data_IF_070745974139
#
_entry.id   IF_070745974139
#
_cell.length_a   1.000
_cell.length_b   1.000
_cell.length_c   1.000
_cell.angle_alpha   90.00
_cell.angle_beta   90.00
_cell.angle_gamma   90.00
#
_symmetry.space_group_name_H-M   'P 1'
#
loop_
_entity.id
_entity.type
_entity.pdbx_description
1 polymer ?
#
# COMPACT_ATOMS: atom_id res chain seq x y z
N UNK A 1 15.73 7.68 -16.77
CA UNK A 1 17.28 6.61 -17.49
C UNK A 1 17.62 5.88 -16.14
N UNK A 2 17.06 5.21 -15.53
CA UNK A 2 17.74 4.26 -14.52
C UNK A 2 18.78 3.43 -14.99
N UNK A 3 19.96 3.33 -14.67
CA UNK A 3 20.84 2.31 -15.10
C UNK A 3 20.36 1.12 -14.40
N UNK A 4 20.49 0.11 -15.41
CA UNK A 4 19.94 -1.12 -15.47
C UNK A 4 21.16 -1.75 -14.47
N UNK A 5 20.80 -2.28 -13.12
CA UNK A 5 21.14 -2.89 -11.93
C UNK A 5 22.42 -4.11 -12.53
N UNK A 6 23.68 -3.44 -12.16
CA UNK A 6 24.45 -4.91 -12.53
C UNK A 6 24.70 -6.12 -12.16
N UNK A 7 23.67 -6.23 -11.26
CA UNK A 7 23.43 -7.92 -10.84
C UNK A 7 22.26 -8.37 -11.74
N UNK A 8 21.20 -7.89 -12.25
CA UNK A 8 20.74 -8.17 -13.76
C UNK A 8 21.66 -8.81 -14.44
N UNK A 9 22.31 -7.55 -14.73
CA UNK A 9 23.10 -7.54 -15.90
C UNK A 9 24.07 -9.51 -15.92
N UNK A 10 24.36 -9.54 -14.48
CA UNK A 10 25.39 -10.70 -14.26
C UNK A 10 24.35 -11.71 -14.48
N UNK A 11 23.28 -11.60 -14.53
CA UNK A 11 22.05 -13.12 -14.28
C UNK A 11 22.02 -13.15 -15.83
N UNK A 12 21.86 -12.17 -16.73
CA UNK A 12 21.17 -12.67 -18.03
C UNK A 12 22.74 -13.08 -18.59
N UNK A 13 24.24 -12.97 -18.41
CA UNK A 13 25.13 -13.30 -19.23
C UNK A 13 25.44 -14.63 -18.24
N UNK A 14 24.74 -15.23 -17.41
CA UNK A 14 25.15 -16.54 -16.45
C UNK A 14 24.12 -17.30 -17.24
N UNK A 15 22.84 -16.94 -17.26
CA UNK A 15 21.89 -17.79 -18.10
C UNK A 15 22.26 -17.98 -19.77
N UNK A 16 23.08 -17.16 -20.38
CA UNK A 16 23.77 -17.27 -21.46
C UNK A 16 24.66 -18.20 -21.70
N UNK A 17 25.14 -17.88 -20.77
CA UNK A 17 26.34 -19.01 -20.95
C UNK A 17 25.69 -20.64 -20.36
N UNK A 18 24.81 -21.08 -19.94
CA UNK A 18 24.06 -21.99 -19.67
C UNK A 18 23.69 -22.11 -18.27
N UNK A 19 23.40 -21.51 -17.33
CA UNK A 19 23.59 -21.66 -16.10
C UNK A 19 21.65 -21.93 -15.94
N UNK A 20 21.15 -22.48 -15.14
CA UNK A 20 19.67 -22.01 -14.75
C UNK A 20 19.17 -20.85 -14.53
N UNK A 21 18.13 -20.49 -14.32
CA UNK A 21 17.57 -19.26 -13.86
C UNK A 21 17.69 -19.53 -12.35
N UNK A 22 17.42 -20.21 -11.75
CA UNK A 22 17.70 -20.55 -10.28
C UNK A 22 19.17 -20.38 -9.53
N UNK A 23 19.87 -21.10 -10.48
CA UNK A 23 21.81 -20.29 -10.32
C UNK A 23 22.14 -19.01 -10.86
N UNK A 24 21.28 -18.10 -11.37
CA UNK A 24 21.80 -16.83 -11.73
C UNK A 24 20.81 -15.45 -11.08
N UNK A 25 19.58 -16.28 -10.62
CA UNK A 25 18.80 -14.81 -9.51
C UNK A 25 17.91 -15.59 -8.86
N UNK A 26 17.51 -14.85 -8.13
CA UNK A 26 16.32 -15.50 -6.80
C UNK A 26 14.85 -15.40 -7.88
N UNK A 27 14.57 -16.79 -8.08
CA UNK A 27 13.54 -16.93 -8.34
C UNK A 27 11.89 -16.52 -7.91
N UNK A 28 12.55 -16.39 -6.58
CA UNK A 28 11.23 -16.16 -5.74
C UNK A 28 10.47 -14.79 -5.96
N UNK A 29 11.53 -14.14 -6.75
CA UNK A 29 11.50 -12.50 -6.89
C UNK A 29 10.43 -12.24 -8.18
N UNK A 30 9.40 -11.70 -7.90
CA UNK A 30 8.48 -11.27 -9.56
C UNK A 30 9.65 -10.08 -10.25
N UNK A 31 10.49 -9.16 -9.36
CA UNK A 31 10.90 -8.01 -9.81
C UNK A 31 12.37 -9.34 -10.71
N UNK A 32 12.82 -10.04 -10.30
CA UNK A 32 14.07 -10.72 -10.90
C UNK A 32 13.65 -10.75 -12.38
N UNK A 33 12.49 -11.93 -12.42
CA UNK A 33 11.99 -12.59 -13.60
C UNK A 33 11.68 -11.30 -14.32
N UNK A 34 11.04 -10.28 -14.00
CA UNK A 34 11.28 -8.56 -14.99
C UNK A 34 12.16 -7.98 -15.80
N UNK A 35 13.09 -8.03 -14.36
CA UNK A 35 13.99 -7.57 -14.98
C UNK A 35 15.00 -8.41 -15.87
N UNK A 36 15.02 -9.74 -15.52
CA UNK A 36 15.72 -11.01 -16.69
C UNK A 36 15.18 -10.23 -18.03
N UNK A 37 13.52 -10.49 -18.24
CA UNK A 37 13.13 -10.29 -19.47
C UNK A 37 13.04 -9.08 -20.24
N UNK A 38 13.23 -7.90 -19.38
CA UNK A 38 13.84 -6.89 -19.74
C UNK A 38 15.36 -6.84 -20.41
N UNK A 39 16.47 -6.91 -19.43
CA UNK A 39 17.85 -7.11 -19.94
C UNK A 39 17.96 -7.90 -20.73
N UNK A 40 17.26 -9.21 -20.91
CA UNK A 40 17.52 -9.97 -22.44
C UNK A 40 17.17 -9.13 -23.86
N UNK A 41 15.69 -8.21 -23.56
CA UNK A 41 15.28 -7.14 -24.71
C UNK A 41 16.16 -6.48 -25.57
N UNK A 42 17.15 -5.60 -24.52
CA UNK A 42 17.98 -4.21 -24.38
C UNK A 42 18.92 -4.70 -25.32
N UNK A 43 18.35 -4.84 -27.28
CA UNK A 43 19.71 -5.41 -27.81
C UNK A 43 21.09 -4.11 -28.10
N UNK A 44 20.63 -3.00 -27.38
CA UNK A 44 21.24 -1.40 -27.93
C UNK A 44 22.81 -1.78 -26.47
N UNK A 45 22.54 -2.37 -25.59
CA UNK A 45 23.29 -2.97 -24.80
C UNK A 45 24.46 -4.12 -24.90
N UNK A 46 23.67 -4.88 -26.02
CA UNK A 46 24.27 -6.26 -26.16
C UNK A 46 24.14 -7.13 -27.36
N UNK A 47 24.48 -6.23 -28.70
CA UNK A 47 24.68 -7.03 -30.01
C UNK A 47 25.21 -8.16 -29.92
N UNK A 48 25.88 -8.32 -29.28
CA UNK A 48 26.49 -9.78 -29.07
C UNK A 48 25.88 -11.23 -28.49
N UNK A 49 24.46 -10.63 -27.93
CA UNK A 49 23.96 -11.94 -26.97
C UNK A 49 22.70 -12.75 -28.58
N UNK A 50 22.98 -11.85 -29.87
CA UNK A 50 22.22 -12.33 -30.69
C UNK A 50 23.49 -12.05 -31.99
N UNK A 51 24.37 -11.85 -31.77
CA UNK A 51 25.30 -12.10 -33.16
C UNK A 51 26.19 -13.02 -32.74
N UNK A 52 26.48 -13.84 -34.11
CA UNK A 52 27.11 -14.83 -34.04
C UNK A 52 28.45 -14.46 -32.95
N UNK A 53 29.67 -15.52 -32.65
CA UNK A 53 30.65 -15.45 -31.85
C UNK A 53 31.62 -14.81 -33.09
N UNK A 54 32.48 -13.73 -32.06
CA UNK A 54 33.05 -12.90 -33.71
C UNK A 54 34.18 -13.76 -33.61
N UNK A 55 34.88 -14.45 -34.54
CA UNK A 55 36.00 -15.47 -34.98
C UNK A 55 35.93 -15.26 -36.44
N UNK A 56 35.56 -15.38 -37.31
CA UNK A 56 35.73 -15.21 -38.59
C UNK A 56 35.08 -13.72 -39.23
N UNK A 57 35.90 -12.80 -40.17
CA UNK A 57 35.44 -11.88 -40.82
C UNK A 57 34.46 -12.68 -42.02
N UNK A 58 33.68 -11.90 -42.07
CA UNK A 58 32.67 -12.24 -43.65
C UNK A 58 33.68 -11.92 -44.65
N UNK A 59 33.93 -13.16 -45.36
CA UNK A 59 34.85 -13.33 -46.91
C UNK A 59 33.57 -12.61 -47.76
N UNK A 60 33.77 -11.27 -48.13
CA UNK A 60 33.00 -10.85 -49.37
C UNK A 60 32.53 -11.83 -50.04
N UNK A 61 31.12 -11.58 -50.40
CA UNK A 61 30.87 -13.16 -51.17
C UNK A 61 31.75 -12.77 -52.85
N UNK A 62 32.24 -13.88 -53.01
CA UNK A 62 32.85 -14.23 -54.68
C UNK A 62 32.29 -13.14 -55.62
N UNK A 63 33.50 -11.90 -56.45
CA UNK A 63 32.69 -11.55 -56.96
C UNK A 63 32.46 -11.85 -58.55
N UNK A 64 31.54 -11.59 -59.17
CA UNK A 64 30.71 -12.13 -60.59
C UNK A 64 32.65 -12.39 -61.33
N UNK A 65 33.79 -11.78 -61.16
CA UNK A 65 35.28 -11.64 -61.58
C UNK A 65 35.84 -12.98 -60.90
N UNK A 66 35.48 -13.33 -59.57
CA UNK A 66 35.81 -14.29 -58.65
C UNK A 66 36.05 -15.57 -59.06
N UNK A 67 34.32 -15.73 -59.80
CA UNK A 67 33.71 -16.93 -60.40
C UNK A 67 33.98 -17.48 -61.77
N UNK A 68 34.08 -16.21 -62.47
CA UNK A 68 34.98 -16.32 -64.21
C UNK A 68 36.60 -16.42 -64.31
N UNK A 69 36.90 -16.27 -63.04
CA UNK A 69 38.42 -16.83 -62.84
C UNK A 69 38.87 -18.37 -62.69
N UNK A 70 38.16 -18.99 -61.98
CA UNK A 70 37.65 -21.07 -61.60
C UNK A 70 38.23 -20.67 -60.25
N UNK A 71 38.44 -19.49 -59.44
CA UNK A 71 39.30 -19.59 -58.03
C UNK A 71 37.89 -19.82 -57.45
N UNK A 72 37.44 -20.75 -57.45
CA UNK A 72 36.17 -21.14 -56.82
C UNK A 72 36.82 -22.29 -55.88
N UNK A 73 37.70 -22.42 -55.05
CA UNK A 73 37.70 -23.77 -53.79
C UNK A 73 36.79 -24.33 -53.65
N UNK A 74 36.74 -25.56 -53.18
CA UNK A 74 35.65 -26.79 -52.72
C UNK A 74 34.99 -25.44 -51.61
N UNK A 75 33.85 -25.44 -52.09
CA UNK A 75 32.36 -24.80 -51.53
C UNK A 75 32.47 -25.50 -49.58
N UNK A 76 33.63 -24.53 -48.82
CA UNK A 76 33.58 -25.12 -47.32
C UNK A 76 31.97 -24.99 -47.02
N UNK A 77 31.36 -25.90 -46.24
CA UNK A 77 30.18 -26.53 -45.36
C UNK A 77 30.30 -24.87 -44.99
N UNK A 78 28.75 -24.50 -45.45
CA UNK A 78 27.93 -23.28 -44.35
C UNK A 78 28.47 -23.83 -42.78
N UNK A 79 28.83 -22.24 -42.33
CA UNK A 79 29.11 -22.84 -40.67
C UNK A 79 27.98 -23.10 -40.09
N UNK A 80 28.55 -23.90 -39.17
CA UNK A 80 27.45 -24.27 -38.15
C UNK A 80 26.43 -23.34 -37.83
N UNK A 81 25.15 -23.47 -37.87
CA UNK A 81 23.96 -22.80 -37.48
C UNK A 81 24.49 -22.65 -35.88
N UNK A 82 24.33 -20.92 -34.88
CA UNK A 82 25.02 -20.89 -34.01
C UNK A 82 23.89 -22.12 -32.91
N UNK A 83 24.31 -22.73 -32.17
CA UNK A 83 23.29 -23.02 -31.03
C UNK A 83 22.31 -22.93 -30.84
N UNK A 84 21.17 -23.39 -30.54
CA UNK A 84 19.80 -22.19 -30.12
C UNK A 84 20.07 -21.86 -28.79
N UNK A 85 19.99 -20.69 -28.67
CA UNK A 85 19.85 -19.52 -27.14
C UNK A 85 18.97 -20.58 -26.20
N UNK A 86 19.67 -20.64 -24.70
CA UNK A 86 18.70 -21.39 -23.90
C UNK A 86 16.86 -21.40 -23.52
N UNK A 87 16.08 -21.97 -22.81
CA UNK A 87 14.91 -21.74 -23.47
C UNK A 87 14.56 -20.62 -22.59
N UNK A 88 15.00 -20.31 -21.55
CA UNK A 88 14.91 -18.98 -20.94
C UNK A 88 15.34 -17.66 -21.57
N UNK A 89 16.25 -17.66 -21.93
CA UNK A 89 16.79 -16.46 -23.18
C UNK A 89 16.02 -16.39 -24.31
N UNK A 90 15.31 -17.73 -25.08
CA UNK A 90 14.77 -17.48 -26.25
C UNK A 90 13.42 -16.78 -26.16
N UNK A 91 12.43 -17.27 -24.76
CA UNK A 91 11.01 -16.78 -24.42
C UNK A 91 11.25 -15.21 -24.06
N UNK A 92 12.52 -14.81 -23.94
CA UNK A 92 12.97 -13.74 -23.71
C UNK A 92 13.18 -12.38 -25.54
N UNK A 93 13.73 -13.30 -26.31
CA UNK A 93 14.07 -12.93 -27.62
C UNK A 93 13.49 -11.48 -28.15
N UNK A 94 14.26 -10.72 -28.59
CA UNK A 94 13.53 -9.50 -29.64
C UNK A 94 12.61 -10.19 -30.66
N UNK A 95 13.31 -10.93 -31.37
CA UNK A 95 12.55 -11.86 -32.27
C UNK A 95 11.07 -12.62 -31.66
N UNK A 96 9.54 -12.26 -31.78
CA UNK A 96 8.84 -12.87 -31.83
C UNK A 96 8.25 -13.87 -32.20
N UNK A 97 8.83 -14.56 -33.02
CA UNK A 97 8.95 -15.66 -33.93
C UNK A 97 9.59 -17.22 -32.50
N UNK A 98 10.65 -16.32 -32.41
CA UNK A 98 11.78 -17.09 -31.56
C UNK A 98 11.14 -17.62 -30.38
N UNK A 99 10.29 -16.15 -29.62
CA UNK A 99 9.44 -16.17 -28.49
C UNK A 99 8.47 -17.84 -28.01
N UNK A 100 7.63 -16.93 -29.52
CA UNK A 100 6.80 -18.13 -29.96
C UNK A 100 7.17 -19.86 -30.00
N UNK A 101 8.27 -19.81 -30.89
CA UNK A 101 8.27 -21.21 -30.44
C UNK A 101 9.25 -21.81 -29.13
N UNK A 102 9.59 -20.98 -28.38
CA UNK A 102 10.23 -21.30 -27.21
C UNK A 102 9.19 -22.07 -26.29
N UNK A 103 7.76 -21.34 -26.44
CA UNK A 103 6.83 -21.62 -25.34
C UNK A 103 6.71 -22.90 -25.29
N UNK A 104 6.87 -24.03 -26.20
CA UNK A 104 6.91 -25.56 -26.03
C UNK A 104 7.44 -25.80 -25.40
N UNK A 105 8.71 -24.92 -24.65
CA UNK A 105 9.76 -25.48 -23.78
C UNK A 105 8.99 -25.82 -22.25
N UNK A 106 7.91 -25.01 -22.09
CA UNK A 106 7.51 -24.63 -20.87
C UNK A 106 6.96 -26.01 -20.38
N UNK A 107 6.50 -27.01 -21.10
CA UNK A 107 5.16 -27.98 -21.26
C UNK A 107 6.70 -29.09 -20.00
N UNK A 108 7.71 -29.22 -20.62
CA UNK A 108 9.00 -30.11 -19.75
C UNK A 108 10.43 -28.88 -18.64
N UNK A 109 10.05 -27.67 -19.07
CA UNK A 109 10.65 -27.11 -17.82
C UNK A 109 9.53 -26.23 -17.00
N UNK A 110 9.05 -26.55 -16.31
CA UNK A 110 8.20 -25.74 -15.21
C UNK A 110 8.66 -24.83 -14.27
N UNK A 111 10.30 -24.48 -14.10
CA UNK A 111 10.63 -23.55 -13.77
C UNK A 111 10.54 -22.26 -14.87
N UNK A 112 10.06 -21.82 -16.08
CA UNK A 112 10.07 -21.14 -17.00
C UNK A 112 8.38 -20.76 -17.19
N UNK A 113 8.14 -21.24 -16.06
CA UNK A 113 6.51 -20.93 -16.03
C UNK A 113 6.08 -19.27 -15.81
N UNK A 114 7.34 -18.61 -14.60
CA UNK A 114 6.95 -16.76 -14.69
C UNK A 114 7.27 -16.82 -15.86
N UNK A 115 8.24 -16.99 -16.99
CA UNK A 115 8.03 -16.20 -17.94
C UNK A 115 6.82 -16.39 -19.27
N UNK A 116 6.26 -17.64 -18.84
CA UNK A 116 4.81 -17.68 -19.72
C UNK A 116 4.17 -16.64 -19.18
N UNK A 117 4.21 -16.62 -18.06
CA UNK A 117 3.38 -15.63 -16.89
C UNK A 117 3.19 -14.24 -18.11
N UNK A 118 4.91 -13.60 -18.23
CA UNK A 118 5.24 -12.56 -18.85
C UNK A 118 4.97 -12.02 -19.81
N UNK A 119 4.85 -13.65 -20.75
CA UNK A 119 4.27 -13.79 -22.51
C UNK A 119 2.96 -13.45 -22.48
N UNK A 120 1.71 -13.49 -21.42
CA UNK A 120 0.82 -13.62 -21.35
C UNK A 120 0.07 -11.99 -21.71
N UNK A 121 1.08 -11.24 -21.65
CA UNK A 121 0.76 -9.82 -21.67
C UNK A 121 1.88 -9.54 -22.85
N UNK A 122 1.98 -9.96 -23.81
CA UNK A 122 3.55 -10.02 -24.78
C UNK A 122 2.63 -9.27 -25.51
N UNK A 123 3.32 -8.14 -26.09
CA UNK A 123 2.66 -7.29 -27.62
C UNK A 123 2.11 -7.93 -28.71
N UNK A 124 2.99 -8.85 -29.46
CA UNK A 124 3.07 -9.82 -30.26
C UNK A 124 2.07 -10.94 -30.27
N UNK A 125 0.50 -10.81 -31.33
CA UNK A 125 -0.51 -11.47 -30.50
C UNK A 125 -0.44 -12.68 -31.13
N UNK A 126 0.09 -13.15 -31.54
CA UNK A 126 0.81 -14.80 -31.35
C UNK A 126 0.98 -15.73 -30.20
N UNK A 127 2.48 -14.99 -30.01
CA UNK A 127 2.91 -15.43 -28.88
C UNK A 127 2.25 -15.04 -27.40
N UNK A 128 1.49 -14.14 -27.42
CA UNK A 128 0.27 -13.91 -26.39
C UNK A 128 -0.50 -15.02 -26.29
N UNK A 129 -1.36 -15.04 -27.47
CA UNK A 129 -2.40 -16.19 -27.76
C UNK A 129 -1.98 -17.56 -27.58
N UNK A 130 -0.72 -17.62 -28.08
CA UNK A 130 -0.27 -19.08 -27.36
C UNK A 130 -0.03 -19.11 -25.78
N UNK A 131 1.00 -17.48 -25.48
CA UNK A 131 1.25 -18.29 -24.03
C UNK A 131 0.26 -18.10 -23.21
N UNK A 132 -1.40 -17.44 -23.22
CA UNK A 132 -2.72 -18.02 -22.48
C UNK A 132 -3.13 -19.16 -23.03
N UNK A 133 -3.34 -19.80 -23.85
CA UNK A 133 -3.55 -20.89 -23.54
C UNK A 133 -2.97 -22.27 -23.12
N UNK A 134 -1.65 -21.79 -23.29
CA UNK A 134 -0.72 -22.64 -22.18
C UNK A 134 -0.86 -22.67 -20.63
N UNK A 135 -0.95 -20.92 -20.02
CA UNK A 135 -1.46 -21.05 -19.08
C UNK A 135 -2.95 -21.38 -18.51
N UNK A 136 -3.89 -21.37 -19.01
CA UNK A 136 -5.34 -21.55 -19.05
C UNK A 136 -5.42 -23.46 -18.92
N UNK A 137 -4.20 -24.05 -19.76
CA UNK A 137 -4.07 -25.22 -19.64
C UNK A 137 -3.14 -26.07 -17.69
N UNK A 138 -2.67 -25.33 -17.56
CA UNK A 138 -2.56 -25.68 -16.22
C UNK A 138 -3.38 -25.99 -14.96
N UNK A 139 -3.05 -26.73 -14.40
CA UNK A 139 -3.33 -27.08 -13.25
C UNK A 139 -3.60 -25.46 -12.14
N UNK A 140 -4.31 -25.32 -11.07
CA UNK A 140 -5.11 -24.42 -10.98
C UNK A 140 -4.14 -24.06 -9.77
N UNK A 141 -3.32 -24.62 -9.37
CA UNK A 141 -2.70 -25.22 -8.05
C UNK A 141 -1.18 -24.66 -8.41
N UNK A 142 -0.67 -24.36 -9.83
CA UNK A 142 0.48 -23.93 -10.53
C UNK A 142 0.61 -23.00 -10.83
N UNK A 143 -0.59 -22.39 -10.42
CA UNK A 143 -0.51 -20.25 -10.49
C UNK A 143 -0.05 -19.80 -8.92
N UNK A 144 -0.12 -20.71 -8.13
CA UNK A 144 -0.09 -19.96 -6.43
C UNK A 144 1.19 -19.44 -6.55
N UNK A 145 2.49 -20.13 -6.45
CA UNK A 145 3.96 -19.69 -6.20
C UNK A 145 3.86 -18.21 -7.60
N UNK A 146 3.00 -18.24 -8.69
CA UNK A 146 3.22 -17.07 -9.60
C UNK A 146 2.40 -16.31 -9.51
N UNK A 147 1.94 -15.66 -8.17
CA UNK A 147 0.55 -15.03 -7.97
C UNK A 147 1.41 -13.65 -7.52
N UNK A 148 2.46 -13.45 -6.83
CA UNK A 148 3.08 -12.41 -6.92
C UNK A 148 3.41 -11.56 -8.10
N UNK A 149 4.05 -12.43 -9.52
CA UNK A 149 3.78 -12.00 -10.61
C UNK A 149 3.04 -11.37 -11.19
N UNK A 150 1.97 -12.59 -11.20
CA UNK A 150 0.58 -12.35 -12.38
C UNK A 150 0.19 -11.27 -11.18
N UNK A 151 0.11 -10.63 -10.13
CA UNK A 151 -0.67 -9.71 -9.52
C UNK A 151 0.07 -8.03 -9.92
N UNK A 152 1.12 -8.44 -10.27
CA UNK A 152 2.40 -7.28 -10.92
C UNK A 152 2.22 -6.93 -12.12
N UNK A 153 2.14 -7.93 -12.81
CA UNK A 153 1.69 -7.55 -14.57
C UNK A 153 0.72 -7.11 -14.63
N UNK A 154 -0.71 -7.83 -13.64
CA UNK A 154 -1.97 -6.90 -13.99
C UNK A 154 -2.08 -5.71 -13.84
N UNK A 155 -0.76 -5.07 -13.14
CA UNK A 155 -0.68 -3.30 -13.93
C UNK A 155 -0.24 -2.92 -14.77
N UNK A 156 -0.25 -3.75 -15.86
CA UNK A 156 0.32 -3.34 -17.19
C UNK A 156 -0.66 -3.81 -18.36
N UNK A 157 -0.58 -3.35 -19.60
CA UNK A 157 -1.39 -3.26 -20.42
C UNK A 157 -1.58 -4.73 -20.58
N UNK A 158 -2.67 -5.24 -20.94
CA UNK A 158 -3.23 -6.87 -21.13
C UNK A 158 -2.84 -7.91 -20.47
N UNK A 159 -2.26 -6.87 -18.95
CA UNK A 159 -1.88 -7.86 -17.73
C UNK A 159 -3.29 -8.50 -17.30
N UNK A 160 -4.35 -8.50 -17.31
CA UNK A 160 -5.66 -8.97 -16.81
C UNK A 160 -5.46 -10.38 -16.99
N UNK A 161 -5.70 -11.06 -17.73
CA UNK A 161 -5.87 -12.51 -18.28
C UNK A 161 -5.20 -13.39 -17.00
N UNK A 162 -4.05 -13.15 -16.65
CA UNK A 162 -3.72 -14.10 -15.86
C UNK A 162 -3.82 -13.91 -14.55
N UNK A 163 -4.12 -13.15 -13.86
CA UNK A 163 -5.18 -12.36 -12.94
C UNK A 163 -6.77 -12.78 -12.78
N UNK A 164 -7.55 -12.80 -13.75
CA UNK A 164 -8.78 -13.37 -13.74
C UNK A 164 -8.07 -14.91 -13.65
N UNK A 165 -7.50 -15.59 -14.51
CA UNK A 165 -7.22 -16.91 -13.99
C UNK A 165 -7.15 -17.36 -12.87
N UNK A 166 -6.19 -16.80 -12.37
CA UNK A 166 -5.23 -17.00 -10.73
C UNK A 166 -6.62 -16.74 -9.81
N UNK A 167 -8.17 -15.58 -10.20
CA UNK A 167 -8.56 -15.44 -8.97
C UNK A 167 -9.55 -16.19 -9.04
N UNK A 168 -10.23 -16.95 -10.43
CA UNK A 168 -10.74 -18.33 -10.70
C UNK A 168 -10.49 -19.32 -10.04
N UNK A 169 -8.72 -19.61 -10.14
CA UNK A 169 -7.95 -20.84 -9.65
C UNK A 169 -8.57 -21.13 -7.89
N UNK A 170 -8.14 -19.76 -7.28
CA UNK A 170 -8.01 -19.35 -6.13
C UNK A 170 -9.80 -19.78 -5.57
N UNK A 171 -10.92 -19.13 -6.39
CA UNK A 171 -12.14 -19.03 -6.01
C UNK A 171 -12.62 -20.45 -5.70
N UNK A 172 -11.94 -21.89 -6.73
CA UNK A 172 -12.08 -23.01 -6.81
C UNK A 172 -11.36 -23.93 -6.16
N UNK A 173 -10.07 -23.01 -5.05
CA UNK A 173 -9.10 -24.14 -4.74
C UNK A 173 -9.79 -24.41 -3.62
N UNK A 174 -8.94 -25.67 -2.61
CA UNK A 174 -9.35 -26.02 -1.53
C UNK A 174 -8.68 -25.20 -0.84
N UNK A 175 -9.60 -25.34 0.67
CA UNK A 175 -9.63 -23.91 2.02
C UNK A 175 -8.01 -23.93 2.17
N UNK A 176 -7.63 -24.85 1.78
CA UNK A 176 -6.00 -25.08 2.72
C UNK A 176 -5.05 -24.12 1.72
N UNK A 177 -4.72 -24.37 0.34
CA UNK A 177 -3.99 -23.42 -0.32
C UNK A 177 -5.04 -22.28 -0.43
N UNK A 178 -5.77 -21.67 -0.26
CA UNK A 178 -6.12 -19.93 -0.22
C UNK A 178 -5.65 -19.63 1.28
N UNK A 179 -5.42 -20.20 1.87
CA UNK A 179 -5.55 -20.20 3.39
C UNK A 179 -3.66 -19.61 3.70
N UNK A 180 -3.14 -20.93 2.90
CA UNK A 180 -1.54 -20.80 2.90
C UNK A 180 -0.86 -19.17 2.44
N UNK A 181 -1.97 -18.52 1.30
CA UNK A 181 -1.47 -17.76 0.91
C UNK A 181 -1.89 -16.40 1.50
N UNK A 182 -2.35 -16.15 2.95
CA UNK A 182 -2.72 -15.37 3.51
C UNK A 182 -1.53 -15.00 4.01
N UNK A 183 -0.24 -16.14 4.66
CA UNK A 183 0.98 -15.81 5.19
C UNK A 183 2.39 -15.63 3.69
N UNK A 184 2.18 -14.86 2.93
CA UNK A 184 2.44 -15.06 1.44
C UNK A 184 3.61 -13.23 1.72
N UNK A 185 4.68 -13.22 1.33
CA UNK A 185 5.53 -12.22 1.50
C UNK A 185 5.03 -10.94 1.13
N UNK A 186 4.51 -11.30 -0.62
CA UNK A 186 3.71 -10.22 -1.46
C UNK A 186 2.67 -9.47 -0.72
N UNK A 187 2.43 -8.28 -0.54
CA UNK A 187 1.69 -7.69 -0.24
C UNK A 187 0.21 -7.71 -0.91
N UNK A 188 0.37 -8.13 -2.26
CA UNK A 188 -0.78 -7.91 -3.35
C UNK A 188 -1.83 -9.50 -3.31
N UNK A 189 -0.27 -10.23 -2.85
CA UNK A 189 -0.90 -12.06 -3.15
C UNK A 189 -1.92 -12.08 -1.53
N UNK A 190 -1.12 -11.83 -0.46
CA UNK A 190 -2.28 -12.03 0.84
C UNK A 190 -3.31 -10.77 0.69
N UNK A 191 -3.57 -9.94 0.36
CA UNK A 191 -4.33 -8.79 0.12
C UNK A 191 -5.63 -9.98 -0.83
N UNK A 192 -5.21 -10.44 -2.17
CA UNK A 192 -6.06 -11.24 -2.54
C UNK A 192 -6.47 -12.89 -1.69
N UNK A 193 -5.58 -13.24 -1.38
CA UNK A 193 -5.87 -14.26 -0.44
C UNK A 193 -6.93 -14.10 0.67
N UNK A 194 -6.88 -13.20 1.06
CA UNK A 194 -7.81 -12.41 2.39
C UNK A 194 -9.01 -11.85 1.89
N UNK A 195 -8.99 -11.78 0.56
CA UNK A 195 -10.25 -11.10 0.18
C UNK A 195 -11.32 -12.45 -0.66
N UNK A 196 -10.65 -13.32 -0.94
CA UNK A 196 -11.00 -14.70 -1.50
C UNK A 196 -11.36 -15.54 -0.10
N UNK A 197 -10.99 -15.45 0.69
CA UNK A 197 -10.86 -16.27 2.13
C UNK A 197 -12.24 -15.91 2.85
N UNK A 198 -12.88 -14.61 2.99
CA UNK A 198 -13.46 -13.59 3.40
C UNK A 198 -14.77 -13.43 2.59
N UNK A 199 -15.06 -13.66 0.99
CA UNK A 199 -15.52 -13.81 0.13
C UNK A 199 -16.36 -15.99 0.33
N UNK A 200 -15.72 -16.07 0.53
CA UNK A 200 -15.86 -17.76 1.01
C UNK A 200 -15.89 -17.91 2.18
N UNK A 201 -15.91 -17.23 3.18
CA UNK A 201 -15.93 -17.79 4.57
C UNK A 201 -15.34 -18.76 4.95
N UNK A 202 -14.09 -18.55 4.65
CA UNK A 202 -12.69 -19.93 5.25
C UNK A 202 -12.46 -19.07 6.59
N UNK A 203 -12.48 -17.99 7.17
CA UNK A 203 -12.50 -17.50 8.10
C UNK A 203 -13.64 -17.29 9.00
N UNK A 204 -13.13 -17.34 10.60
CA UNK A 204 -13.94 -17.49 11.75
C UNK A 204 -14.15 -15.81 12.02
N UNK A 205 -15.49 -15.25 12.29
CA UNK A 205 -15.52 -14.13 12.78
C UNK A 205 -14.10 -13.21 13.67
N UNK A 206 -13.90 -14.47 14.66
CA UNK A 206 -13.14 -14.13 15.91
C UNK A 206 -11.61 -13.76 15.11
N UNK A 207 -11.34 -14.47 14.02
CA UNK A 207 -10.18 -14.56 13.49
C UNK A 207 -9.64 -13.42 12.79
N UNK A 208 -11.13 -13.15 12.23
CA UNK A 208 -10.71 -12.12 11.02
C UNK A 208 -10.69 -10.69 11.90
N UNK A 209 -11.23 -10.82 13.19
CA UNK A 209 -11.57 -9.90 14.06
C UNK A 209 -9.98 -9.59 14.95
N UNK A 210 -9.09 -10.53 14.98
CA UNK A 210 -7.53 -10.73 15.44
C UNK A 210 -6.73 -10.24 14.00
N UNK A 211 -7.26 -10.93 13.36
CA UNK A 211 -6.03 -10.00 11.72
C UNK A 211 -6.75 -8.65 11.96
N UNK A 212 -7.81 -8.22 11.82
CA UNK A 212 -7.87 -6.83 11.69
C UNK A 212 -7.12 -5.81 13.14
N UNK A 213 -7.44 -6.64 14.06
CA UNK A 213 -6.69 -6.01 15.68
C UNK A 213 -5.33 -5.83 15.67
N UNK A 214 -4.32 -6.56 14.62
CA UNK A 214 -2.79 -6.69 14.53
C UNK A 214 -2.30 -6.79 13.47
N UNK A 215 -2.90 -6.43 12.15
CA UNK A 215 -1.59 -6.15 11.03
C UNK A 215 -1.46 -5.28 10.76
N UNK A 216 -0.42 -4.66 10.17
CA UNK A 216 0.01 -3.17 9.73
C UNK A 216 -0.69 -2.85 8.46
N UNK A 217 -1.37 -3.40 8.20
CA UNK A 217 -1.77 -3.03 6.20
C UNK A 217 -3.56 -2.69 6.60
N UNK A 218 -3.63 -1.75 6.33
CA UNK A 218 -4.75 -1.21 6.39
C UNK A 218 -6.29 -1.60 5.63
N UNK A 219 -5.82 -1.63 4.08
CA UNK A 219 -6.64 -2.18 3.59
C UNK A 219 -6.99 -3.62 4.04
N UNK A 220 -6.26 -4.37 4.67
CA UNK A 220 -6.80 -5.62 5.46
C UNK A 220 -7.36 -5.36 6.47
N UNK A 221 -7.33 -4.45 7.30
CA UNK A 221 -7.83 -3.92 8.82
C UNK A 221 -8.97 -3.72 8.70
N UNK A 222 -9.27 -2.77 6.90
CA UNK A 222 -10.99 -2.32 6.59
C UNK A 222 -11.49 -3.73 6.62
N UNK A 223 -11.06 -4.48 5.44
CA UNK A 223 -11.44 -5.73 5.03
C UNK A 223 -12.25 -6.57 5.96
N UNK A 224 -11.27 -7.20 7.00
CA UNK A 224 -11.41 -8.29 8.10
C UNK A 224 -12.45 -7.51 8.95
N UNK A 225 -12.28 -6.28 9.66
CA UNK A 225 -13.18 -5.30 10.45
C UNK A 225 -14.76 -5.38 10.14
N UNK A 226 -14.61 -5.28 8.71
CA UNK A 226 -15.93 -5.31 7.74
C UNK A 226 -16.39 -6.60 8.00
N UNK A 227 -15.62 -7.69 7.65
CA UNK A 227 -16.39 -9.03 7.58
C UNK A 227 -16.60 -9.49 8.94
N UNK A 228 -16.01 -9.34 10.02
CA UNK A 228 -16.27 -10.05 11.20
C UNK A 228 -17.75 -8.91 12.00
N UNK A 229 -17.44 -7.97 11.82
CA UNK A 229 -18.64 -6.70 12.01
C UNK A 229 -20.21 -7.35 11.49
N UNK A 230 -19.73 -7.94 9.73
CA UNK A 230 -21.38 -8.46 9.50
C UNK A 230 -21.87 -9.54 10.20
N UNK A 231 -20.95 -10.46 10.85
CA UNK A 231 -21.59 -11.59 11.85
C UNK A 231 -21.92 -11.12 13.06
N UNK A 232 -21.68 -10.06 13.58
CA UNK A 232 -22.40 -9.09 14.75
C UNK A 232 -24.10 -9.24 14.26
N UNK A 233 -24.57 -10.07 14.68
CA UNK A 233 -26.47 -10.02 14.47
C UNK A 233 -27.49 -8.54 15.22
N UNK A 234 -28.33 -8.91 14.60
CA UNK A 234 -29.11 -7.49 15.70
C UNK A 234 -29.69 -8.37 16.75
N UNK A 235 -29.32 -7.72 17.75
CA UNK A 235 -29.59 -8.11 19.27
C UNK A 235 -28.66 -8.42 19.92
N UNK A 236 -27.45 -8.34 19.71
CA UNK A 236 -26.14 -7.69 20.70
C UNK A 236 -25.27 -8.92 21.00
N UNK A 237 -25.94 -10.50 20.53
CA UNK A 237 -25.40 -11.85 21.18
C UNK A 237 -26.50 -12.83 19.98
N UNK A 238 -25.52 -12.63 18.96
CA UNK A 238 -25.88 -13.87 18.36
C UNK A 238 -24.81 -15.07 18.61
N UNK A 239 -24.92 -15.53 19.95
CA UNK A 239 -23.95 -16.15 20.28
C UNK A 239 -22.63 -15.60 20.98
N UNK A 240 -21.69 -16.44 21.26
CA UNK A 240 -20.76 -15.99 22.16
C UNK A 240 -19.06 -15.33 21.38
N UNK A 241 -19.13 -15.96 19.99
CA UNK A 241 -18.60 -15.44 18.99
C UNK A 241 -18.82 -14.01 18.30
N UNK A 242 -20.18 -13.47 18.45
CA UNK A 242 -20.20 -11.59 18.60
C UNK A 242 -19.66 -11.37 19.66
N UNK A 243 -19.79 -11.99 21.14
CA UNK A 243 -19.08 -11.48 22.25
C UNK A 243 -17.44 -11.34 21.85
N UNK A 244 -17.19 -11.64 21.76
CA UNK A 244 -15.93 -12.06 21.49
C UNK A 244 -14.99 -11.01 20.29
N UNK A 245 -16.23 -11.11 19.07
CA UNK A 245 -15.74 -10.15 17.91
C UNK A 245 -15.44 -8.50 18.54
N UNK A 246 -16.64 -8.18 19.17
CA UNK A 246 -16.91 -7.33 19.55
C UNK A 246 -15.85 -6.37 20.57
N UNK A 247 -15.46 -7.21 21.58
CA UNK A 247 -14.33 -6.97 22.40
C UNK A 247 -12.93 -6.95 21.82
N UNK A 248 -12.52 -7.67 21.03
CA UNK A 248 -11.34 -7.75 20.27
C UNK A 248 -11.18 -6.45 19.34
N UNK A 249 -12.43 -6.11 18.90
CA UNK A 249 -12.41 -4.51 17.49
C UNK A 249 -12.50 -3.68 18.96
N UNK A 250 -13.29 -3.50 19.67
CA UNK A 250 -13.41 -2.67 21.09
C UNK A 250 -11.88 -2.14 21.88
N UNK A 251 -11.08 -3.22 21.60
CA UNK A 251 -9.71 -3.31 22.74
C UNK A 251 -8.61 -3.05 21.19
N UNK A 252 -8.72 -2.90 19.85
CA UNK A 252 -7.80 -2.82 18.51
C UNK A 252 -6.94 -1.55 19.18
N UNK A 253 -5.36 -1.29 18.87
CA UNK A 253 -4.61 -0.48 18.72
C UNK A 253 -5.02 1.03 17.33
N UNK A 254 -5.50 -0.21 16.36
CA UNK A 254 -5.57 0.92 15.12
C UNK A 254 -7.16 1.66 15.64
N UNK A 255 -7.30 2.93 14.94
CA UNK A 255 -8.56 3.34 15.62
C UNK A 255 -9.99 3.17 14.90
N UNK A 256 -9.20 2.89 13.04
CA UNK A 256 -10.51 2.56 12.37
C UNK A 256 -11.05 0.91 12.84
N UNK A 257 -10.06 0.26 13.44
CA UNK A 257 -10.97 -0.81 13.76
C UNK A 257 -11.83 -0.84 15.29
N UNK A 258 -11.45 0.14 15.97
CA UNK A 258 -11.86 0.76 16.98
C UNK A 258 -13.33 1.40 16.41
N UNK A 259 -13.28 2.12 15.69
CA UNK A 259 -14.49 2.76 15.52
C UNK A 259 -15.33 1.43 14.75
N UNK A 260 -14.46 0.87 14.08
CA UNK A 260 -15.86 -0.25 13.24
C UNK A 260 -16.57 -1.22 14.45
N UNK A 261 -15.51 -1.67 15.41
CA UNK A 261 -16.04 -1.89 16.59
C UNK A 261 -17.54 -1.40 17.74
N UNK A 262 -16.90 -0.08 17.68
CA UNK A 262 -17.98 0.82 18.31
C UNK A 262 -19.60 0.91 17.31
N UNK A 263 -19.30 1.10 16.30
CA UNK A 263 -20.55 1.34 15.19
C UNK A 263 -21.32 0.10 15.64
N UNK A 264 -20.68 -0.62 15.55
CA UNK A 264 -21.30 -2.54 15.70
C UNK A 264 -21.79 -2.38 16.95
N UNK A 265 -21.82 -1.88 17.95
CA UNK A 265 -22.71 -1.78 19.23
C UNK A 265 -23.88 -1.47 18.85
N UNK A 266 -24.03 -0.81 18.00
CA UNK A 266 -25.58 0.01 17.69
C UNK A 266 -26.02 -1.21 17.43
N UNK A 267 -25.56 -2.38 16.39
CA UNK A 267 -25.97 -3.30 15.72
C UNK A 267 -26.89 -4.33 16.99
N UNK A 268 -25.54 -4.26 17.90
CA UNK A 268 -25.76 -5.49 19.02
C UNK A 268 -26.67 -4.91 19.78
N UNK A 269 -27.75 -3.66 20.01
CA UNK A 269 -28.27 -2.94 21.05
C UNK A 269 -27.69 -2.50 21.85
N UNK A 270 -26.48 -2.22 22.34
CA UNK A 270 -25.68 -1.75 22.78
C UNK A 270 -24.62 -0.61 23.41
N UNK A 271 -25.97 0.66 22.96
CA UNK A 271 -25.48 1.59 23.11
C UNK A 271 -25.09 1.64 23.80
N UNK A 272 -25.11 2.19 25.12
CA UNK A 272 -24.52 2.43 26.19
C UNK A 272 -23.50 2.20 26.34
N UNK A 273 -23.14 0.96 25.70
CA UNK A 273 -21.12 0.65 25.76
C UNK A 273 -20.29 1.40 24.84
N UNK A 274 -21.09 2.43 24.48
CA UNK A 274 -20.30 3.30 23.27
C UNK A 274 -19.32 4.43 24.38
N UNK A 275 -20.37 4.71 25.34
CA UNK A 275 -19.85 5.68 26.44
C UNK A 275 -18.16 6.18 26.70
N UNK A 276 -17.96 4.97 26.99
CA UNK A 276 -16.22 4.91 27.04
C UNK A 276 -15.64 5.64 25.89
N UNK A 277 -16.14 5.11 25.09
CA UNK A 277 -15.41 6.20 23.72
C UNK A 277 -15.78 7.43 23.17
N UNK A 278 -16.57 7.86 24.32
CA UNK A 278 -16.04 9.57 24.31
C UNK A 278 -15.33 10.16 24.39
N UNK A 279 -14.14 9.15 25.36
CA UNK A 279 -13.00 10.15 25.85
C UNK A 279 -11.54 9.14 24.98
N UNK A 280 -12.12 8.51 23.65
CA UNK A 280 -11.02 8.18 23.02
C UNK A 280 -10.00 9.26 22.56
N UNK A 281 -8.75 9.00 22.30
CA UNK A 281 -7.99 9.76 21.85
C UNK A 281 -7.68 10.27 20.34
N UNK A 282 -8.75 9.02 19.68
CA UNK A 282 -9.32 9.54 18.24
C UNK A 282 -10.28 10.35 17.93
N UNK A 283 -10.42 11.18 16.95
CA UNK A 283 -11.54 11.76 16.69
C UNK A 283 -12.97 11.13 16.18
N UNK A 284 -12.57 10.48 14.91
CA UNK A 284 -13.07 9.08 14.36
C UNK A 284 -13.85 8.42 15.52
N UNK A 285 -13.11 7.79 15.93
CA UNK A 285 -13.65 6.79 17.46
C UNK A 285 -14.64 7.60 18.24
N UNK A 286 -14.41 8.65 18.60
CA UNK A 286 -15.29 9.54 19.37
C UNK A 286 -16.77 9.99 18.30
N UNK A 287 -16.21 9.82 17.40
CA UNK A 287 -17.55 10.65 16.31
C UNK A 287 -18.23 9.28 16.31
N UNK A 288 -17.92 8.52 16.56
CA UNK A 288 -18.56 7.12 15.67
C UNK A 288 -19.35 6.48 17.70
N UNK A 289 -18.77 7.23 18.38
CA UNK A 289 -19.56 6.67 19.87
C UNK A 289 -20.82 7.62 20.25
N UNK A 290 -20.55 9.13 19.73
CA UNK A 290 -21.55 10.15 19.59
C UNK A 290 -22.86 9.33 19.23
N UNK A 291 -22.55 9.20 17.79
CA UNK A 291 -23.61 8.58 16.51
C UNK A 291 -24.57 7.65 17.71
N UNK A 292 -23.53 6.42 17.86
CA UNK A 292 -24.06 5.15 18.50
C UNK A 292 -24.84 5.51 19.83
N UNK A 293 -24.46 6.14 20.84
CA UNK A 293 -25.38 6.82 21.81
C UNK A 293 -26.68 7.80 21.61
N UNK A 294 -26.08 8.79 20.48
CA UNK A 294 -27.70 9.34 20.03
C UNK A 294 -28.72 8.26 19.37
N UNK A 295 -28.13 7.21 18.65
CA UNK A 295 -29.02 6.20 18.33
C UNK A 295 -29.66 5.51 19.43
N UNK A 296 -29.36 5.02 20.52
CA UNK A 296 -29.55 4.72 21.93
C UNK A 296 -30.33 5.73 22.48
N UNK A 297 -30.69 7.48 22.03
CA UNK A 297 -31.76 8.38 22.92
C UNK A 297 -30.46 9.06 23.81
N UNK A 298 -29.38 8.93 23.72
CA UNK A 298 -28.77 9.63 25.16
C UNK A 298 -27.39 10.74 24.28
N UNK A 299 -28.20 11.58 24.63
CA UNK A 299 -27.42 13.10 23.99
C UNK A 299 -26.27 12.72 24.94
N UNK A 300 -24.63 12.74 23.87
CA UNK A 300 -23.58 12.69 24.64
C UNK A 300 -22.72 13.94 25.14
N UNK A 301 -23.48 14.99 25.07
CA UNK A 301 -23.18 16.56 25.45
C UNK A 301 -23.27 16.78 27.07
N UNK A 302 -23.84 16.00 28.11
CA UNK A 302 -24.15 16.24 29.45
C UNK A 302 -22.96 15.57 29.94
N UNK A 303 -22.68 14.24 28.99
CA UNK A 303 -21.49 13.51 29.34
C UNK A 303 -19.62 13.61 29.19
N UNK A 304 -20.41 14.53 28.05
CA UNK A 304 -18.46 15.23 27.90
C UNK A 304 -18.54 16.64 28.60
N UNK A 305 -19.46 17.21 29.07
CA UNK A 305 -18.84 18.27 30.13
C UNK A 305 -18.84 17.44 31.98
N UNK A 306 -19.10 16.16 31.68
CA UNK A 306 -19.02 15.71 33.23
C UNK A 306 -17.81 14.96 33.02
N UNK A 307 -16.90 14.20 32.08
CA UNK A 307 -15.81 13.72 31.63
C UNK A 307 -14.70 14.84 31.83
N UNK A 308 -15.12 16.16 31.41
CA UNK A 308 -14.35 17.48 31.39
C UNK A 308 -13.98 17.98 33.35
N UNK A 309 -14.92 18.04 33.63
CA UNK A 309 -14.38 18.04 35.16
C UNK A 309 -13.36 16.82 36.13
N UNK A 310 -12.73 15.45 35.34
CA UNK A 310 -12.20 14.36 35.33
C UNK A 310 -11.20 14.39 34.33
N UNK A 311 -10.16 15.82 33.77
CA UNK A 311 -9.44 15.99 33.00
C UNK A 311 -8.73 15.75 32.62
N UNK A 312 -7.86 15.00 33.82
CA UNK A 312 -6.57 14.22 34.00
C UNK A 312 -7.00 12.43 33.47
N UNK A 313 -7.83 12.25 33.80
CA UNK A 313 -8.92 10.32 33.63
C UNK A 313 -9.08 10.62 32.05
N UNK A 314 -9.55 11.59 31.56
CA UNK A 314 -10.16 11.64 30.29
C UNK A 314 -9.39 12.76 29.17
N UNK A 315 -8.26 12.91 29.33
CA UNK A 315 -8.05 14.20 28.67
C UNK A 315 -8.42 14.46 27.02
N UNK A 316 -8.98 13.70 26.23
CA UNK A 316 -9.47 13.30 25.58
C UNK A 316 -10.81 13.97 25.08
N UNK A 317 -11.63 13.99 26.05
CA UNK A 317 -13.54 14.34 26.75
C UNK A 317 -13.00 16.02 25.98
N UNK A 318 -12.25 16.90 26.32
CA UNK A 318 -11.98 17.94 25.89
C UNK A 318 -12.16 18.24 24.61
N UNK A 319 -11.68 17.86 23.73
CA UNK A 319 -11.55 17.74 22.11
C UNK A 319 -13.01 17.50 21.55
N UNK A 320 -13.57 16.19 22.29
CA UNK A 320 -14.66 15.88 22.42
C UNK A 320 -16.22 16.94 22.67
N UNK A 321 -15.84 17.41 23.40
CA UNK A 321 -16.73 18.43 24.08
C UNK A 321 -17.03 19.91 22.89
N UNK A 322 -15.67 19.99 22.24
CA UNK A 322 -15.47 20.91 21.07
C UNK A 322 -15.82 20.32 19.88
N UNK A 323 -16.05 19.32 19.56
CA UNK A 323 -16.31 18.55 18.50
C UNK A 323 -18.07 18.37 18.67
N UNK A 324 -18.87 18.62 19.82
CA UNK A 324 -20.24 18.88 19.58
C UNK A 324 -20.46 19.58 20.54
N UNK A 325 -20.07 20.37 21.61
CA UNK A 325 -20.20 21.35 22.39
C UNK A 325 -21.04 23.08 21.29
N UNK A 326 -21.62 23.49 22.88
CA UNK A 326 -21.61 25.11 22.59
C UNK A 326 -20.91 26.21 22.17
N UNK A 327 -20.98 26.59 21.64
CA UNK A 327 -19.33 27.72 21.07
C UNK A 327 -19.78 28.92 22.37
N UNK A 328 -20.72 29.40 23.11
CA UNK A 328 -21.30 30.31 24.03
C UNK A 328 -20.94 29.47 25.39
N UNK A 329 -21.15 28.45 25.75
CA UNK A 329 -21.74 28.16 26.94
C UNK A 329 -19.92 27.14 27.65
N UNK A 330 -19.49 26.64 25.97
CA UNK A 330 -18.52 25.56 26.54
C UNK A 330 -17.37 25.66 26.45
N UNK A 331 -17.09 27.09 25.61
CA UNK A 331 -15.74 27.54 25.04
C UNK A 331 -14.88 27.93 26.33
N UNK A 332 -15.28 28.35 27.50
CA UNK A 332 -14.89 29.11 28.66
C UNK A 332 -14.43 27.89 29.84
N UNK A 333 -14.88 26.58 29.40
CA UNK A 333 -14.21 25.45 30.33
C UNK A 333 -13.57 24.59 29.73
N UNK A 334 -13.61 24.97 28.22
CA UNK A 334 -11.75 24.76 27.46
C UNK A 334 -10.59 25.73 27.61
N UNK A 335 -11.53 27.01 27.62
CA UNK A 335 -9.98 27.81 28.04
C UNK A 335 -9.02 27.33 29.14
N UNK A 336 -9.92 26.91 30.27
CA UNK A 336 -9.81 26.78 31.60
C UNK A 336 -8.67 25.80 31.54
N UNK A 337 -9.26 24.67 30.74
CA UNK A 337 -8.07 23.24 30.73
C UNK A 337 -6.98 23.37 29.57
N UNK A 338 -6.85 24.82 28.76
CA UNK A 338 -5.46 24.94 27.92
C UNK A 338 -4.29 25.26 29.27
N UNK A 339 -4.13 25.76 30.72
CA UNK A 339 -3.68 25.45 31.30
C UNK A 339 -3.94 24.53 32.53
N UNK A 340 -4.28 23.13 32.21
CA UNK A 340 -3.89 22.07 32.91
C UNK A 340 -2.57 21.83 32.89
N UNK A 341 -2.01 21.44 34.27
CA UNK A 341 -1.01 20.88 34.35
C UNK A 341 -0.10 19.75 33.47
N UNK A 342 -1.21 18.80 32.93
CA UNK A 342 -1.19 17.47 32.09
C UNK A 342 -1.02 18.17 30.68
N UNK A 343 -0.36 17.68 29.85
CA UNK A 343 0.18 18.47 28.48
C UNK A 343 -0.92 17.49 27.58
N UNK A 344 -1.25 16.45 27.89
CA UNK A 344 -2.72 15.94 27.21
C UNK A 344 -3.80 16.54 27.43
N UNK A 345 -3.99 17.18 28.24
CA UNK A 345 -5.44 18.01 28.69
C UNK A 345 -5.78 19.26 27.72
N UNK A 346 -4.20 20.22 27.81
CA UNK A 346 -4.06 21.38 27.01
C UNK A 346 -3.92 20.78 25.75
N UNK A 347 -3.63 19.78 25.23
CA UNK A 347 -3.42 19.50 23.74
C UNK A 347 -4.78 19.25 23.50
N UNK A 348 -5.69 18.70 24.23
CA UNK A 348 -7.09 18.18 24.01
C UNK A 348 -8.19 19.42 23.54
N UNK A 349 -7.90 20.60 24.74
CA UNK A 349 -8.45 21.90 25.26
C UNK A 349 -8.40 22.38 23.73
N UNK A 350 -6.68 22.62 23.67
CA UNK A 350 -6.91 23.58 22.28
C UNK A 350 -7.59 22.87 20.83
N UNK A 351 -7.22 21.21 20.70
CA UNK A 351 -8.10 21.17 19.70
C UNK A 351 -9.98 21.33 19.64
N UNK A 352 -10.59 21.27 21.08
CA UNK A 352 -12.00 21.44 21.18
C UNK A 352 -11.97 22.65 20.56
N UNK A 353 -10.99 23.57 21.12
CA UNK A 353 -11.47 25.36 20.96
C UNK A 353 -11.33 25.21 19.23
N UNK A 354 -10.38 24.76 18.62
CA UNK A 354 -10.38 24.33 17.29
C UNK A 354 -11.71 23.73 16.39
N UNK A 355 -12.27 23.02 17.19
CA UNK A 355 -13.21 22.32 16.95
C UNK A 355 -14.48 23.27 16.72
N UNK A 356 -14.90 24.05 17.69
CA UNK A 356 -15.61 24.88 18.04
C UNK A 356 -15.57 26.30 17.14
N UNK A 357 -14.65 26.51 17.00
CA UNK A 357 -14.03 27.69 15.90
C UNK A 357 -13.85 28.81 16.76
N UNK A 358 -13.23 28.56 18.00
CA UNK A 358 -12.73 29.71 19.16
C UNK A 358 -11.55 29.90 19.34
N UNK A 359 -11.11 30.00 18.06
CA UNK A 359 -9.13 30.43 18.23
C UNK A 359 -8.97 32.17 19.00
N UNK A 360 -8.70 32.34 19.83
CA UNK A 360 -7.82 33.32 20.06
C UNK A 360 -6.52 33.68 20.09
N UNK A 361 -5.82 34.24 18.96
CA UNK A 361 -4.40 33.90 18.39
C UNK A 361 -3.71 34.69 19.91
N UNK A 362 -3.87 35.89 20.41
CA UNK A 362 -2.99 35.94 21.30
C UNK A 362 -3.28 34.99 22.72
N UNK A 363 -4.06 34.17 22.87
CA UNK A 363 -3.82 33.62 23.98
C UNK A 363 -3.03 31.90 23.59
N UNK A 364 -3.15 31.78 21.97
CA UNK A 364 -2.75 30.60 22.02
C UNK A 364 -1.48 30.36 21.38
N UNK A 365 -0.86 31.94 21.04
CA UNK A 365 0.29 32.29 20.77
C UNK A 365 1.82 32.02 21.46
N UNK A 366 1.60 31.79 23.06
CA UNK A 366 2.65 31.80 23.74
C UNK A 366 2.63 30.30 24.11
N UNK A 367 1.61 29.26 23.60
CA UNK A 367 1.64 27.43 23.52
C UNK A 367 2.61 27.49 22.60
N UNK A 368 2.85 28.21 21.32
CA UNK A 368 4.19 27.44 21.09
C UNK A 368 5.62 27.38 21.51
N UNK A 369 5.64 27.64 22.54
CA UNK A 369 6.46 27.71 23.28
C UNK A 369 6.62 26.45 24.70
N UNK A 370 5.10 25.57 24.38
CA UNK A 370 5.03 24.34 25.11
C UNK A 370 5.85 23.36 25.34
N UNK A 371 6.59 22.93 26.80
CA UNK A 371 7.42 22.30 26.86
C UNK A 371 7.23 20.90 25.89
N UNK A 372 5.49 20.49 25.98
CA UNK A 372 5.19 19.31 25.33
C UNK A 372 4.86 19.50 23.69
N UNK A 373 6.09 19.00 23.26
CA UNK A 373 6.44 19.01 21.36
C UNK A 373 4.59 18.96 21.06
N UNK A 374 3.73 17.77 21.75
CA UNK A 374 2.46 17.55 21.62
C UNK A 374 1.40 18.92 20.98
N UNK A 375 1.13 19.60 21.99
CA UNK A 375 0.78 20.88 22.84
C UNK A 375 1.52 22.21 21.26
N UNK A 376 2.59 21.86 21.50
CA UNK A 376 3.39 23.48 20.28
C UNK A 376 2.57 22.63 18.76
N UNK A 377 2.27 21.31 18.51
CA UNK A 377 1.51 20.89 17.41
C UNK A 377 0.32 21.05 17.34
N UNK A 378 -0.44 21.59 18.18
CA UNK A 378 -2.29 21.24 18.38
C UNK A 378 -2.31 22.91 18.43
N UNK A 379 -1.59 23.69 18.82
CA UNK A 379 -1.42 25.67 18.70
C UNK A 379 -0.80 25.99 17.87
N UNK A 380 -0.14 25.43 16.49
CA UNK A 380 0.30 25.63 15.28
C UNK A 380 -0.67 24.90 14.56
N UNK A 381 -1.49 24.00 14.64
CA UNK A 381 -2.79 23.53 14.14
C UNK A 381 -3.81 24.53 14.07
N UNK A 382 -3.89 25.09 15.35
CA UNK A 382 -5.50 26.02 15.24
C UNK A 382 -5.16 27.16 14.85
N UNK A 383 -4.03 27.77 14.98
CA UNK A 383 -3.47 29.05 14.59
C UNK A 383 -3.07 28.96 13.20
N UNK A 384 -2.99 28.15 11.96
CA UNK A 384 -2.50 28.46 10.79
C UNK A 384 -3.46 28.83 10.07
N UNK A 385 -5.08 28.94 9.90
CA UNK A 385 -6.10 29.82 9.58
C UNK A 385 -5.71 31.32 9.82
N UNK A 386 -5.00 31.74 10.97
CA UNK A 386 -4.98 33.34 11.55
C UNK A 386 -3.64 33.46 11.26
N UNK A 387 -2.40 32.76 10.52
CA UNK A 387 -1.04 33.03 10.41
C UNK A 387 -0.58 34.15 10.12
N UNK A 388 -1.19 34.77 8.92
CA UNK A 388 -1.18 36.10 8.99
C UNK A 388 -0.57 37.27 9.70
N UNK A 389 -1.57 37.09 10.58
CA UNK A 389 -2.28 38.21 11.92
C UNK A 389 -1.24 37.96 12.86
N UNK A 390 -0.08 36.86 13.25
CA UNK A 390 1.00 36.38 13.81
C UNK A 390 2.19 37.64 13.67
N UNK A 391 2.46 38.30 14.60
CA UNK A 391 3.48 38.97 14.16
C UNK A 391 4.96 38.58 13.54
N UNK A 392 5.54 39.16 12.32
CA UNK A 392 6.92 37.69 11.92
C UNK A 392 7.80 37.93 12.46
N UNK A 393 8.30 38.69 13.38
CA UNK A 393 9.42 38.87 14.32
C UNK A 393 9.05 37.83 15.54
N UNK A 394 8.36 37.63 16.21
CA UNK A 394 7.81 36.45 17.04
C UNK A 394 8.14 35.11 16.33
N UNK A 395 7.62 35.14 15.20
CA UNK A 395 7.82 33.60 14.44
C UNK A 395 9.28 33.19 14.29
N UNK A 396 9.81 34.22 13.97
CA UNK A 396 11.42 34.38 13.30
C UNK A 396 12.48 34.19 14.53
N UNK A 397 12.40 34.78 15.60
CA UNK A 397 12.48 34.73 16.91
C UNK A 397 12.70 33.15 17.37
N UNK A 398 11.05 32.16 17.09
CA UNK A 398 11.19 31.03 17.48
C UNK A 398 11.84 30.29 16.50
N UNK A 399 12.03 30.62 15.41
CA UNK A 399 12.71 29.91 14.29
C UNK A 399 14.40 29.60 14.50
N UNK A 400 14.63 30.41 15.31
CA UNK A 400 16.24 30.56 15.62
C UNK A 400 16.94 29.39 15.99
N UNK A 401 18.15 29.09 15.41
CA UNK A 401 18.39 27.36 15.62
C UNK A 401 18.84 26.68 17.24
N UNK A 402 18.80 27.86 18.16
CA UNK A 402 19.04 27.41 19.34
C UNK A 402 17.24 27.03 20.09
N UNK A 403 16.55 27.47 19.62
CA UNK A 403 15.09 26.78 20.08
C UNK A 403 14.71 25.49 19.88
N UNK A 404 14.22 24.92 21.06
CA UNK A 404 13.91 23.67 20.54
C UNK A 404 13.29 23.00 19.36
N UNK A 405 13.47 21.77 18.47
CA UNK A 405 13.05 21.38 17.05
C UNK A 405 11.45 21.54 16.99
N UNK A 406 10.29 21.13 18.16
CA UNK A 406 9.29 21.83 17.85
C UNK A 406 8.70 22.45 17.15
N UNK A 407 9.54 23.81 18.59
CA UNK A 407 8.86 25.16 18.57
C UNK A 407 9.60 25.98 16.60
N UNK A 408 10.87 25.61 16.06
CA UNK A 408 11.35 25.67 15.14
C UNK A 408 10.48 25.47 13.94
N UNK A 409 9.88 23.90 14.19
CA UNK A 409 9.46 23.27 12.81
C UNK A 409 8.01 23.83 13.12
N UNK A 410 7.09 24.59 14.24
CA UNK A 410 5.96 25.14 14.55
C UNK A 410 6.18 26.90 13.94
N UNK A 411 7.29 27.44 13.88
CA UNK A 411 7.18 28.65 13.78
C UNK A 411 7.64 28.87 12.23
N UNK A 412 8.65 27.67 11.54
CA UNK A 412 8.49 27.70 10.49
C UNK A 412 7.30 27.57 9.12
N UNK A 413 6.33 26.57 9.75
CA UNK A 413 5.20 26.31 9.13
C UNK A 413 4.15 27.71 9.28
N UNK A 414 4.06 28.30 10.35
CA UNK A 414 3.39 29.74 10.12
C UNK A 414 3.86 30.68 9.74
N UNK A 415 5.08 30.91 9.29
CA UNK A 415 5.55 31.75 8.58
C UNK A 415 5.38 31.71 7.37
N UNK A 416 5.59 30.04 6.89
CA UNK A 416 4.98 29.73 5.25
C UNK A 416 3.32 29.95 4.94
N UNK A 417 2.71 29.75 6.71
CA UNK A 417 1.46 30.13 5.96
C UNK A 417 0.81 31.30 5.88
N UNK A 418 1.43 32.25 6.45
CA UNK A 418 1.58 33.50 6.72
C UNK A 418 1.80 34.24 5.60
N UNK A 419 3.38 34.24 4.68
CA UNK A 419 3.53 34.19 3.46
C UNK A 419 2.10 34.09 2.37
N UNK A 420 1.99 32.97 2.42
CA UNK A 420 0.77 32.21 1.67
C UNK A 420 -0.61 33.09 1.32
N UNK A 421 -1.04 33.69 2.71
CA UNK A 421 -1.75 34.27 3.12
C UNK A 421 -1.74 35.48 2.65
N UNK A 422 -0.67 36.68 2.75
CA UNK A 422 -0.85 37.80 2.32
C UNK A 422 -0.17 37.78 0.88
N UNK A 423 -0.15 36.89 -0.31
CA UNK A 423 -0.18 36.89 -1.70
C UNK A 423 -1.02 37.42 -1.81
N UNK A 424 -1.90 38.02 -2.80
CA UNK A 424 -3.16 38.58 -3.55
C UNK A 424 -2.95 37.39 -4.20
N UNK A 425 -4.16 36.42 -4.44
CA UNK A 425 -4.67 35.59 -5.51
C UNK A 425 -4.06 35.90 -7.13
N UNK A 426 -3.66 35.40 -7.69
CA UNK A 426 -3.77 36.02 -9.00
C UNK A 426 -4.58 36.05 -9.93
N UNK A 427 -5.40 37.66 -9.98
CA UNK A 427 -6.54 38.12 -10.97
C UNK A 427 -6.72 37.04 -11.86
N UNK A 428 -7.81 36.55 -11.81
CA UNK A 428 -8.55 35.70 -13.41
C UNK A 428 -8.53 37.00 -14.08
N UNK A 429 -7.94 37.47 -15.21
CA UNK A 429 -8.42 38.48 -16.16
C UNK A 429 -8.80 37.62 -17.38
#
# INVERSE_FOLDING_TARGET
MDGWDEETMRAVVRVCDGATPEEAFDIASAGAWLAFDAGVRNPDDRPWLFTRPHGEPERPAPTLLDRLRGRGGPRAAPPASPPPPPPAVALCHPDGRVREAALDAVRTAPELRPLLVVRCADWVTPVRGKARALLAGLPGDALFPLAGLILRLARRDRGDFARTLLEDALRAAPAAGVLALTSAPDRATYRLAYRIAVDRGLLAPTELAAVAATCGDVTLQDLCAEAAVAAVGPGGAAGPDGAAVLERLLAARPPRVRSAGVTALRRAGRHGDAEPFLADRSAVVRACARYVLRQGGVDPLPLYRELCAAPATHPAAAAGLGECGDRATDAGALWALVEHPVPAVRLHAISGLHALDVVVRERLTPLLDDPSPAVVRAATRALLPEAAGIPEHLLRERSAPQRPRAVRVAADRLLRAAGRQRRPEPGYR
#
